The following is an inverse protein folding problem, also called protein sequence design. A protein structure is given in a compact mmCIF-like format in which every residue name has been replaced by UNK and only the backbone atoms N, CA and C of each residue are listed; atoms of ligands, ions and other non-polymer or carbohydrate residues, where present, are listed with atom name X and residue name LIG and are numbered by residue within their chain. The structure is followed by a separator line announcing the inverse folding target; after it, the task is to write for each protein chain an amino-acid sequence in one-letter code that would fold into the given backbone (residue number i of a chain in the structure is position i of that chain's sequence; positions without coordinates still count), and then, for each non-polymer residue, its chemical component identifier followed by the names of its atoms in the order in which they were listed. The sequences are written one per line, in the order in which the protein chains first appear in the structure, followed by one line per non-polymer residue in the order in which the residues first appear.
data_IF_759954059961
#
_entry.id   IF_759954059961
#
_cell.length_a   1.000
_cell.length_b   1.000
_cell.length_c   1.000
_cell.angle_alpha   90.00
_cell.angle_beta   90.00
_cell.angle_gamma   90.00
#
_symmetry.space_group_name_H-M   'P 1'
#
loop_
_entity.id
_entity.type
_entity.pdbx_description
1 polymer ?
#
# COMPACT_ATOMS: atom_id res chain seq x y z
N UNK A 1 31.59 -5.12 21.20
CA UNK A 1 31.05 -5.68 20.03
C UNK A 1 29.88 -5.92 19.92
N UNK A 2 29.05 -6.31 21.26
CA UNK A 2 27.16 -6.59 21.16
C UNK A 2 26.69 -5.13 20.68
N UNK A 3 27.21 -4.11 21.35
CA UNK A 3 26.65 -2.47 20.96
C UNK A 3 26.71 -2.28 19.78
N UNK A 4 28.16 -2.69 19.06
CA UNK A 4 27.41 -2.78 17.36
C UNK A 4 26.48 -3.48 16.57
N UNK A 5 26.31 -4.81 17.01
CA UNK A 5 25.38 -5.70 16.23
C UNK A 5 24.29 -5.28 16.76
N UNK A 6 23.85 -5.05 18.11
CA UNK A 6 22.39 -4.43 18.34
C UNK A 6 21.94 -2.90 17.39
N UNK A 7 23.04 -2.04 17.12
CA UNK A 7 22.91 -0.84 16.56
C UNK A 7 22.52 -1.18 15.12
N UNK A 8 23.59 -2.03 14.63
CA UNK A 8 23.37 -2.45 13.11
C UNK A 8 21.86 -3.19 12.44
N UNK A 9 21.63 -3.86 13.57
CA UNK A 9 20.26 -4.60 13.71
C UNK A 9 19.14 -3.60 14.01
N UNK A 10 19.17 -2.39 14.35
CA UNK A 10 17.82 -1.87 14.75
C UNK A 10 17.90 -0.40 13.28
N UNK A 11 19.44 -0.35 13.06
CA UNK A 11 19.35 0.68 12.12
C UNK A 11 18.66 0.05 10.59
N UNK A 12 19.34 -1.66 10.21
CA UNK A 12 18.54 -2.68 9.23
C UNK A 12 17.00 -2.37 9.80
N UNK A 13 16.31 -2.40 10.85
CA UNK A 13 14.91 -2.58 10.85
C UNK A 13 14.32 -1.56 10.47
N UNK A 14 14.79 -0.03 10.69
CA UNK A 14 14.46 1.07 10.64
C UNK A 14 14.41 1.10 9.11
N UNK A 15 15.23 0.98 8.22
CA UNK A 15 14.92 1.10 7.30
C UNK A 15 14.25 0.06 6.33
N UNK A 16 13.99 -0.81 6.71
CA UNK A 16 13.48 -2.18 6.32
C UNK A 16 11.67 -1.77 6.52
N UNK A 17 11.31 -1.26 7.69
CA UNK A 17 9.93 -0.24 7.84
C UNK A 17 9.62 0.68 7.06
N UNK A 18 10.86 1.47 6.64
CA UNK A 18 10.75 2.85 5.50
C UNK A 18 10.25 2.60 4.07
N UNK A 19 11.17 1.20 3.61
CA UNK A 19 10.94 0.62 2.68
C UNK A 19 9.79 0.07 2.39
N UNK A 20 8.67 -0.63 3.62
CA UNK A 20 7.44 -1.14 3.38
C UNK A 20 6.36 0.04 3.03
N UNK A 21 6.67 1.00 3.89
CA UNK A 21 5.55 2.59 3.90
C UNK A 21 6.18 2.81 2.69
N UNK A 22 7.33 2.93 2.26
CA UNK A 22 6.95 2.81 0.13
C UNK A 22 6.64 2.28 -0.46
N UNK A 23 6.63 1.01 -0.57
CA UNK A 23 6.06 0.16 -0.80
C UNK A 23 4.65 0.17 -1.42
N UNK A 24 4.16 0.01 -0.07
CA UNK A 24 2.54 0.41 0.11
C UNK A 24 1.68 1.21 -0.33
N UNK A 25 2.39 2.50 0.24
CA UNK A 25 1.95 3.90 -1.18
C UNK A 25 2.23 3.90 -2.69
N UNK A 26 3.59 3.46 -3.46
CA UNK A 26 3.84 2.75 -4.77
C UNK A 26 2.35 2.06 -5.32
N UNK A 27 2.27 1.08 -4.03
CA UNK A 27 0.55 0.21 -4.58
C UNK A 27 -0.45 0.74 -4.80
N UNK A 28 -0.80 1.53 -3.82
CA UNK A 28 -1.88 2.61 -3.92
C UNK A 28 -1.74 3.91 -4.97
N UNK A 29 -0.55 4.27 -5.45
CA UNK A 29 -0.60 5.05 -6.67
C UNK A 29 -0.30 4.36 -8.03
N UNK A 30 0.28 2.86 -8.17
CA UNK A 30 0.08 2.41 -9.28
C UNK A 30 -1.28 1.93 -9.67
N UNK A 31 -2.08 1.58 -8.38
CA UNK A 31 -3.47 1.54 -8.65
C UNK A 31 -4.53 2.76 -9.28
N UNK A 32 -3.92 4.12 -8.83
CA UNK A 32 -4.87 5.37 -9.54
C UNK A 32 -3.80 5.33 -11.03
N UNK A 33 -2.74 5.43 -11.26
CA UNK A 33 -1.98 5.39 -12.51
C UNK A 33 -2.67 4.06 -13.62
N UNK A 34 -2.59 3.34 -13.26
CA UNK A 34 -2.88 2.28 -14.03
C UNK A 34 -4.57 2.45 -14.53
N UNK A 35 -5.64 3.21 -13.13
CA UNK A 35 -6.77 3.63 -13.48
C UNK A 35 -6.68 4.58 -14.91
N UNK A 36 -6.04 5.67 -14.38
CA UNK A 36 -5.93 6.65 -15.95
C UNK A 36 -5.52 6.09 -17.51
N UNK A 37 -4.09 5.35 -17.04
CA UNK A 37 -3.59 4.50 -18.16
C UNK A 37 -5.07 3.79 -18.70
N UNK A 38 -5.84 3.41 -18.27
CA UNK A 38 -7.21 2.71 -19.10
C UNK A 38 -7.92 3.26 -19.60
N UNK A 39 -7.94 5.16 -18.90
CA UNK A 39 -8.65 5.83 -20.25
C UNK A 39 -8.01 6.32 -21.44
N UNK A 40 -6.96 5.90 -21.19
CA UNK A 40 -5.97 6.53 -22.30
C UNK A 40 -6.25 4.79 -23.63
N UNK A 41 -6.53 3.99 -23.16
CA UNK A 41 -6.98 2.64 -23.97
C UNK A 41 -8.36 2.76 -24.72
N UNK A 42 -9.23 4.07 -24.61
CA UNK A 42 -10.47 3.54 -25.37
C UNK A 42 -9.95 4.40 -26.70
N UNK A 43 -11.64 3.38 -27.47
CA UNK A 43 -11.24 3.91 -29.28
C UNK A 43 -11.23 5.38 -29.37
N UNK A 44 -10.24 5.77 -30.51
CA UNK A 44 -10.18 6.88 -30.45
C UNK A 44 -9.10 8.10 -30.01
N UNK A 45 -9.07 7.39 -28.86
CA UNK A 45 -7.59 8.03 -28.12
C UNK A 45 -6.25 7.35 -28.68
N UNK A 46 -5.10 8.39 -28.60
CA UNK A 46 -4.06 8.65 -29.11
C UNK A 46 -3.20 6.96 -28.63
N UNK A 47 -3.06 6.13 -30.17
CA UNK A 47 -2.27 5.04 -30.10
C UNK A 47 -3.40 4.01 -30.02
N UNK A 48 -4.78 4.35 -29.79
CA UNK A 48 -5.96 3.40 -30.13
C UNK A 48 -6.24 3.15 -31.83
N UNK A 49 -7.11 1.73 -31.82
CA UNK A 49 -8.06 1.90 -32.96
C UNK A 49 -8.79 2.76 -32.97
N UNK A 50 -9.22 3.54 -34.49
CA UNK A 50 -10.31 4.66 -34.04
C UNK A 50 -11.75 3.93 -35.14
N UNK A 51 -12.86 3.98 -35.15
CA UNK A 51 -13.54 3.65 -35.22
C UNK A 51 -13.94 3.97 -36.95
N UNK A 52 -14.29 2.82 -37.11
CA UNK A 52 -14.59 2.54 -39.02
C UNK A 52 -15.17 3.94 -39.62
N UNK A 53 -14.83 4.43 -40.50
CA UNK A 53 -15.07 5.50 -40.96
C UNK A 53 -15.74 4.57 -42.79
N UNK A 54 -16.99 4.20 -42.52
CA UNK A 54 -17.67 4.29 -43.44
C UNK A 54 -17.20 2.56 -44.28
N UNK A 55 -17.93 1.46 -44.62
CA UNK A 55 -17.74 0.32 -45.31
C UNK A 55 -17.59 0.35 -46.78
N UNK A 56 -17.93 1.58 -47.31
CA UNK A 56 -17.60 1.73 -49.18
C UNK A 56 -16.55 1.73 -49.52
N UNK A 57 -15.40 2.07 -49.02
CA UNK A 57 -14.07 2.03 -49.42
C UNK A 57 -13.55 1.10 -48.81
N UNK A 58 -13.53 -0.95 -49.33
CA UNK A 58 -12.66 -1.50 -49.60
C UNK A 58 -11.03 -1.68 -48.55
N UNK A 59 -11.07 -1.05 -47.40
CA UNK A 59 -10.41 -1.34 -46.25
C UNK A 59 -11.06 -1.60 -44.85
N UNK A 60 -10.49 -2.82 -44.85
CA UNK A 60 -11.07 -3.76 -43.81
C UNK A 60 -10.11 -3.06 -42.49
N UNK A 61 -10.41 -2.13 -42.04
CA UNK A 61 -9.41 -1.68 -40.69
C UNK A 61 -9.80 -1.37 -39.21
N UNK A 62 -11.30 -1.13 -39.22
CA UNK A 62 -12.06 -0.30 -38.26
C UNK A 62 -13.14 -1.01 -37.26
N UNK A 63 -12.64 -0.33 -36.54
CA UNK A 63 -13.35 -1.26 -35.61
C UNK A 63 -15.26 -1.32 -35.30
N UNK A 64 -16.26 -2.16 -35.37
CA UNK A 64 -17.40 -1.91 -35.93
C UNK A 64 -17.81 -1.18 -34.11
N UNK A 65 -18.77 -0.86 -34.57
CA UNK A 65 -19.29 0.49 -33.58
C UNK A 65 -19.60 -0.95 -32.02
N UNK A 66 -20.84 -1.55 -32.49
CA UNK A 66 -20.78 -2.57 -30.96
C UNK A 66 -19.05 -2.85 -30.73
N UNK A 67 -18.26 -3.06 -31.09
CA UNK A 67 -17.24 -3.77 -30.61
C UNK A 67 -16.37 -2.57 -29.95
N UNK A 68 -16.86 -1.18 -30.66
CA UNK A 68 -15.98 -0.17 -29.70
C UNK A 68 -16.81 0.06 -28.61
N UNK A 69 -18.32 -0.04 -28.77
CA UNK A 69 -18.60 0.05 -26.99
C UNK A 69 -18.58 -0.35 -25.94
N UNK A 70 -18.38 -1.79 -26.45
CA UNK A 70 -17.72 -2.87 -25.59
C UNK A 70 -16.45 -2.99 -25.28
N UNK A 71 -15.16 -2.32 -25.70
CA UNK A 71 -13.83 -2.11 -25.52
C UNK A 71 -14.13 -0.88 -24.57
N UNK A 72 -14.91 0.31 -24.68
CA UNK A 72 -15.36 1.15 -23.93
C UNK A 72 -15.18 0.83 -22.71
N UNK A 73 -16.42 0.17 -22.98
CA UNK A 73 -17.10 -0.21 -21.41
C UNK A 73 -16.17 -0.98 -20.28
N UNK A 74 -15.19 -2.05 -20.90
CA UNK A 74 -14.64 -2.46 -20.38
C UNK A 74 -13.27 -1.77 -20.14
N UNK A 75 -12.89 -0.66 -20.64
CA UNK A 75 -12.05 0.06 -20.29
C UNK A 75 -12.58 0.99 -18.80
N UNK A 76 -13.58 1.40 -19.34
CA UNK A 76 -14.49 2.14 -17.78
C UNK A 76 -14.70 1.29 -16.78
N UNK A 77 -14.94 -0.17 -16.56
CA UNK A 77 -14.64 -1.30 -15.93
C UNK A 77 -13.39 -1.68 -15.31
N UNK A 78 -12.45 -1.64 -15.81
CA UNK A 78 -11.14 -1.48 -15.39
C UNK A 78 -10.84 -0.69 -14.53
N UNK A 79 -10.97 0.49 -15.49
CA UNK A 79 -10.57 1.96 -14.36
C UNK A 79 -11.54 1.86 -12.99
N UNK A 80 -13.03 1.81 -12.70
CA UNK A 80 -13.56 1.24 -11.57
C UNK A 80 -12.85 0.37 -10.90
N UNK A 81 -12.43 -1.10 -11.27
CA UNK A 81 -11.79 -1.72 -10.52
C UNK A 81 -10.27 -1.30 -9.89
N UNK A 82 -10.00 -0.36 -10.50
CA UNK A 82 -8.65 -0.11 -10.26
C UNK A 82 -8.56 1.20 -8.82
N UNK A 83 -9.87 2.02 -9.26
CA UNK A 83 -10.18 3.17 -7.83
C UNK A 83 -10.92 2.40 -7.02
N UNK A 84 -11.27 0.84 -6.82
CA UNK A 84 -11.97 0.39 -6.10
C UNK A 84 -10.65 -0.40 -5.18
N UNK A 85 -10.00 -0.96 -5.64
CA UNK A 85 -8.80 -1.03 -5.30
C UNK A 85 -7.57 -0.22 -4.22
N UNK A 86 -7.71 1.03 -5.00
CA UNK A 86 -6.61 2.01 -4.45
C UNK A 86 -7.77 2.19 -3.11
N UNK A 87 -9.06 2.69 -3.12
CA UNK A 87 -9.67 2.29 -1.75
C UNK A 87 -9.43 1.46 -1.32
N UNK A 88 -9.65 0.15 -1.67
CA UNK A 88 -9.38 -0.31 -0.65
C UNK A 88 -7.97 -0.71 0.11
N UNK A 89 -6.88 -0.35 -0.51
CA UNK A 89 -5.44 -0.34 -0.61
C UNK A 89 -5.23 1.15 0.55
N UNK A 90 -5.92 2.08 0.54
CA UNK A 90 -5.91 2.97 1.38
C UNK A 90 -6.62 2.71 2.62
N UNK A 91 -7.52 2.21 2.76
CA UNK A 91 -8.45 1.67 4.07
C UNK A 91 -7.50 0.72 4.57
N UNK A 92 -6.59 -0.14 3.82
CA UNK A 92 -6.45 -1.52 4.79
C UNK A 92 -4.97 -0.68 5.28
N UNK A 93 -4.34 -0.28 4.38
CA UNK A 93 -2.68 0.04 4.85
C UNK A 93 -2.29 1.28 5.04
N UNK A 94 -3.18 2.65 4.85
CA UNK A 94 -2.94 3.90 5.44
C UNK A 94 -2.65 3.91 6.84
N UNK A 95 -3.77 3.38 8.37
CA UNK A 95 -3.76 3.18 9.44
C UNK A 95 -1.88 2.46 9.73
N UNK A 96 -1.58 1.19 8.99
CA UNK A 96 -0.51 0.82 9.13
C UNK A 96 1.01 1.96 8.78
N UNK A 97 0.94 2.73 7.70
CA UNK A 97 1.67 3.41 7.05
C UNK A 97 1.87 4.56 8.40
N UNK A 98 1.09 5.31 8.96
CA UNK A 98 1.00 6.20 9.97
C UNK A 98 1.42 5.80 10.93
N UNK A 99 1.38 4.53 11.42
CA UNK A 99 1.29 4.12 12.71
C UNK A 99 3.14 3.67 12.50
N UNK A 100 3.38 2.98 11.81
CA UNK A 100 4.90 2.90 11.51
C UNK A 100 5.30 3.54 11.47
N UNK A 101 5.37 5.09 10.56
CA UNK A 101 5.50 6.49 10.85
C UNK A 101 6.40 7.40 12.44
N UNK A 102 4.84 6.96 12.92
CA UNK A 102 4.67 6.92 14.71
C UNK A 102 6.23 6.37 15.66
N UNK A 103 5.72 5.23 15.18
CA UNK A 103 7.20 4.22 15.54
C UNK A 103 8.74 4.67 15.29
N UNK A 104 9.15 4.94 13.97
CA UNK A 104 10.16 5.49 13.48
C UNK A 104 10.61 7.22 13.91
N UNK A 105 9.67 7.71 13.98
CA UNK A 105 9.80 9.09 14.82
C UNK A 105 9.94 9.16 16.00
N UNK A 106 9.94 8.26 16.38
CA UNK A 106 9.85 7.99 18.20
C UNK A 106 8.57 9.41 18.90
N UNK A 107 8.38 9.54 17.71
CA UNK A 107 7.03 10.10 18.28
C UNK A 107 5.76 9.47 19.09
N UNK A 108 6.48 9.27 20.62
CA UNK A 108 5.54 8.44 21.86
C UNK A 108 4.06 8.87 21.86
N UNK A 109 3.07 8.30 21.32
CA UNK A 109 1.73 7.65 21.68
C UNK A 109 2.05 7.33 22.86
N UNK A 110 2.32 8.21 24.25
CA UNK A 110 2.60 7.12 25.36
C UNK A 110 1.05 6.81 25.80
N UNK A 111 0.78 5.40 25.22
CA UNK A 111 -0.52 4.74 25.17
C UNK A 111 -0.17 3.66 25.26
N UNK A 112 0.61 3.17 24.27
CA UNK A 112 0.93 1.62 23.90
C UNK A 112 1.47 0.73 24.80
N UNK A 113 2.77 1.23 25.84
CA UNK A 113 3.35 0.38 26.89
C UNK A 113 4.01 1.33 28.17
N UNK A 114 3.36 2.11 28.73
CA UNK A 114 3.67 1.86 30.22
C UNK A 114 2.67 0.71 31.06
N UNK A 115 3.60 -0.07 30.86
CA UNK A 115 3.94 -1.00 31.51
C UNK A 115 5.37 -0.41 32.55
N UNK A 116 4.43 0.27 33.24
CA UNK A 116 5.65 1.19 34.44
C UNK A 116 5.27 -0.81 34.93
N UNK A 117 6.37 -1.20 35.46
CA UNK A 117 6.52 -1.70 36.66
C UNK A 117 7.00 -1.30 37.60
N UNK A 118 6.08 -0.54 38.99
CA UNK A 118 5.91 0.07 40.07
C UNK A 118 7.45 -0.72 40.76
N UNK A 119 8.02 -0.04 41.16
CA UNK A 119 9.09 -0.52 42.28
C UNK A 119 8.60 -1.81 42.80
N UNK A 120 7.59 -1.76 43.54
CA UNK A 120 6.12 -2.62 44.16
C UNK A 120 6.93 -4.07 43.53
N UNK A 121 6.30 -3.64 42.64
CA UNK A 121 6.10 -5.30 41.90
C UNK A 121 7.95 -5.72 41.18
N UNK A 122 8.63 -5.27 41.40
CA UNK A 122 10.25 -5.63 41.34
C UNK A 122 10.63 -6.24 42.16
N UNK A 123 10.38 -5.59 43.46
CA UNK A 123 10.64 -6.05 44.88
C UNK A 123 9.99 -7.20 45.04
N UNK A 124 8.82 -7.22 45.22
CA UNK A 124 7.91 -8.59 45.06
C UNK A 124 8.63 -9.75 44.77
N UNK A 125 8.59 -9.85 42.62
CA UNK A 125 8.96 -10.58 42.67
C UNK A 125 10.73 -10.85 42.97
N UNK A 126 11.66 -9.92 43.47
CA UNK A 126 13.03 -10.38 43.83
C UNK A 126 12.65 -10.67 45.08
N UNK A 127 11.59 -10.56 46.27
CA UNK A 127 11.41 -11.17 47.88
C UNK A 127 11.12 -12.73 47.42
N UNK A 128 9.94 -12.83 46.50
CA UNK A 128 9.41 -14.34 46.34
C UNK A 128 10.53 -15.47 45.47
N UNK A 129 11.73 -15.01 44.77
CA UNK A 129 13.06 -15.45 44.00
C UNK A 129 13.51 -16.05 45.91
N UNK A 130 13.66 -14.96 46.59
CA UNK A 130 14.51 -15.26 47.65
C UNK A 130 14.49 -16.02 48.46
N UNK A 131 13.14 -15.95 48.41
CA UNK A 131 11.95 -17.43 49.53
C UNK A 131 11.76 -18.68 49.02
N UNK A 132 12.12 -18.97 47.98
CA UNK A 132 12.48 -20.16 46.92
C UNK A 132 13.41 -21.04 46.94
N UNK A 133 14.73 -20.25 47.07
CA UNK A 133 15.84 -20.84 47.14
C UNK A 133 16.66 -20.78 48.75
N UNK A 134 15.53 -20.96 49.90
CA UNK A 134 15.88 -20.49 51.07
C UNK A 134 15.33 -22.50 51.56
#
# INVERSE_FOLDING_TARGET
VEYCKAKARRDRSREEVQLLCEELRRMMEYSLWKAEWWLTRRVGEEGMVSLGGNAEAGVMGGVTTELAEGLNSYALQQTSYMHDRHQHLDETWTPLIEHAQKVLTRAADIRTLRFELTNEERNESETLRAEENV
#
